data_IF_145892524522
#
_entry.id   IF_145892524522
#
_cell.length_a   1.000
_cell.length_b   1.000
_cell.length_c   1.000
_cell.angle_alpha   90.00
_cell.angle_beta   90.00
_cell.angle_gamma   90.00
#
_symmetry.space_group_name_H-M   'P 1'
#
loop_
_entity.id
_entity.type
_entity.pdbx_description
1 polymer ?
#
# COMPACT_ATOMS: atom_id res chain seq x y z
N UNK A 1 -26.48 -19.83 -7.41
CA UNK A 1 -25.34 -18.69 -6.76
C UNK A 1 -23.99 -18.57 -6.36
N UNK A 2 -23.29 -17.00 -6.71
CA UNK A 2 -22.21 -17.04 -6.43
C UNK A 2 -21.75 -16.53 -5.19
N UNK A 3 -20.87 -17.50 -4.61
CA UNK A 3 -20.87 -17.16 -2.95
C UNK A 3 -19.27 -16.09 -3.37
N UNK A 4 -19.33 -15.14 -2.44
CA UNK A 4 -18.43 -13.84 -2.28
C UNK A 4 -17.55 -15.58 -1.59
N UNK A 5 -16.23 -15.93 -1.74
CA UNK A 5 -15.27 -16.76 -1.50
C UNK A 5 -14.51 -15.14 -0.85
N UNK A 6 -14.63 -15.62 0.63
CA UNK A 6 -13.74 -14.08 1.66
C UNK A 6 -12.72 -13.78 0.77
N UNK A 7 -12.19 -13.01 0.99
CA UNK A 7 -11.03 -12.21 -0.02
C UNK A 7 -9.70 -12.57 1.32
N UNK A 8 -8.80 -13.89 0.87
CA UNK A 8 -8.37 -14.65 2.30
C UNK A 8 -7.15 -14.04 2.15
N UNK A 9 -6.52 -13.50 0.78
CA UNK A 9 -4.74 -12.82 1.15
C UNK A 9 -4.89 -11.57 1.50
N UNK A 10 -6.08 -10.47 1.76
CA UNK A 10 -5.70 -9.68 1.83
C UNK A 10 -5.31 -8.50 0.94
N UNK A 11 -5.47 -8.44 0.22
CA UNK A 11 -4.74 -8.00 -1.03
C UNK A 11 -6.12 -7.13 -1.52
N UNK A 12 -5.92 -5.76 -1.22
CA UNK A 12 -6.95 -4.99 -2.17
C UNK A 12 -7.44 -4.83 -4.24
N UNK A 13 -5.86 -4.73 -4.57
CA UNK A 13 -5.49 -4.58 -5.54
C UNK A 13 -4.47 -5.30 -6.13
N UNK A 14 -4.52 -5.83 -7.73
CA UNK A 14 -3.30 -5.84 -7.80
C UNK A 14 -3.92 -4.97 -9.64
N UNK A 15 -2.23 -4.49 -10.18
CA UNK A 15 -1.61 -3.96 -11.08
C UNK A 15 -0.56 -4.36 -11.83
N UNK A 16 -1.34 -4.23 -12.94
CA UNK A 16 -0.47 -5.31 -13.67
C UNK A 16 0.00 -4.66 -15.11
N UNK A 17 1.10 -4.19 -15.97
CA UNK A 17 1.13 -3.77 -17.28
C UNK A 17 1.54 -4.95 -18.02
N UNK A 18 0.26 -4.90 -19.27
CA UNK A 18 0.24 -6.04 -20.38
C UNK A 18 1.20 -6.03 -21.22
N UNK A 19 2.07 -7.10 -21.61
CA UNK A 19 3.13 -7.37 -22.48
C UNK A 19 4.57 -7.14 -21.82
N UNK A 20 5.26 -6.26 -22.24
CA UNK A 20 6.73 -6.25 -21.99
C UNK A 20 6.57 -4.20 -21.31
N UNK A 21 7.43 -4.17 -20.16
CA UNK A 21 7.52 -2.82 -19.80
C UNK A 21 8.95 -2.72 -19.29
N UNK A 22 9.99 -1.97 -20.34
CA UNK A 22 11.33 -2.09 -19.55
C UNK A 22 12.07 -3.49 -20.07
N UNK A 23 12.64 -4.87 -19.14
CA UNK A 23 13.36 -5.59 -19.25
C UNK A 23 12.23 -7.01 -18.67
N UNK A 24 10.95 -6.71 -18.33
CA UNK A 24 10.13 -7.34 -17.89
C UNK A 24 8.49 -7.96 -18.27
N UNK A 25 8.53 -8.79 -18.57
CA UNK A 25 7.39 -9.63 -19.13
C UNK A 25 6.39 -9.89 -18.43
N UNK A 26 5.26 -8.91 -18.63
CA UNK A 26 3.75 -9.20 -17.68
C UNK A 26 4.26 -8.97 -16.20
N UNK A 27 4.98 -7.56 -16.03
CA UNK A 27 5.08 -7.16 -14.63
C UNK A 27 3.85 -6.68 -14.06
N UNK A 28 3.77 -7.08 -13.03
CA UNK A 28 2.63 -6.99 -11.93
C UNK A 28 2.65 -6.49 -9.90
N UNK A 29 2.20 -6.04 -9.51
CA UNK A 29 2.26 -5.41 -7.90
C UNK A 29 0.85 -6.10 -7.74
N UNK A 30 1.19 -6.14 -6.25
CA UNK A 30 0.02 -6.38 -5.33
C UNK A 30 -0.04 -5.30 -4.44
N UNK A 31 -1.37 -4.70 -4.07
CA UNK A 31 -1.05 -3.99 -2.86
C UNK A 31 -2.30 -3.52 -2.25
N UNK A 32 -1.97 -3.57 -1.12
CA UNK A 32 -2.90 -3.60 0.09
C UNK A 32 -3.24 -1.97 0.55
N UNK A 33 -4.96 -1.56 0.05
CA UNK A 33 -4.68 -0.31 0.53
C UNK A 33 -5.53 0.35 1.79
N UNK A 34 -4.70 0.92 2.12
CA UNK A 34 -5.76 1.67 3.63
C UNK A 34 -5.74 3.43 3.82
N UNK A 35 -7.31 3.34 4.23
CA UNK A 35 -7.21 4.83 4.30
C UNK A 35 -7.19 4.98 5.74
N UNK A 36 -6.48 6.57 5.83
CA UNK A 36 -6.57 6.54 7.37
C UNK A 36 -6.58 8.67 7.54
N UNK A 37 -7.62 8.47 8.74
CA UNK A 37 -8.16 10.19 8.62
C UNK A 37 -7.72 10.50 10.06
N UNK A 38 -6.54 9.92 10.86
CA UNK A 38 -6.20 11.03 11.97
C UNK A 38 -4.36 10.42 11.61
N UNK A 39 -3.85 10.99 10.66
CA UNK A 39 -2.77 11.08 10.46
C UNK A 39 -1.98 11.13 11.80
N UNK A 40 -0.55 10.51 12.25
CA UNK A 40 0.45 10.55 13.18
C UNK A 40 1.24 10.50 12.30
N UNK A 41 2.78 10.65 13.04
CA UNK A 41 3.82 10.67 12.65
C UNK A 41 4.93 11.35 13.10
N UNK A 42 6.40 10.78 12.92
CA UNK A 42 7.28 12.07 13.32
C UNK A 42 7.24 13.21 11.91
N UNK A 43 8.50 13.76 12.03
CA UNK A 43 8.69 14.82 10.38
C UNK A 43 8.60 13.80 9.38
N UNK A 44 9.22 12.90 9.47
CA UNK A 44 9.69 12.11 8.05
C UNK A 44 8.61 10.68 7.49
N UNK A 45 8.03 10.56 8.59
CA UNK A 45 7.18 9.22 8.58
C UNK A 45 5.86 9.43 9.35
N UNK A 46 5.37 8.49 8.65
CA UNK A 46 3.65 8.00 9.17
C UNK A 46 3.99 7.05 9.56
N UNK A 47 2.95 6.84 11.00
CA UNK A 47 2.93 6.09 11.95
C UNK A 47 2.00 5.15 12.26
N UNK A 48 1.93 4.14 11.34
CA UNK A 48 0.68 3.50 10.82
C UNK A 48 0.25 2.61 12.13
N UNK A 49 -1.04 2.41 12.50
CA UNK A 49 -1.11 1.19 13.83
C UNK A 49 -2.15 0.73 13.14
N UNK A 50 -3.01 0.66 12.34
CA UNK A 50 -4.30 0.22 11.58
C UNK A 50 -3.96 -1.47 11.21
N UNK A 51 -2.73 -1.77 11.17
CA UNK A 51 -2.15 -3.29 10.53
C UNK A 51 -2.20 -4.06 11.88
N UNK A 52 -2.99 -5.30 11.54
CA UNK A 52 -2.93 -6.58 12.45
C UNK A 52 -1.42 -7.06 12.06
N UNK A 53 -0.87 -7.90 12.74
CA UNK A 53 -0.04 -8.81 12.45
C UNK A 53 -0.02 -9.80 11.12
N UNK A 54 -1.31 -10.44 11.48
CA UNK A 54 -1.19 -11.09 10.05
C UNK A 54 -1.73 -10.06 8.85
N UNK A 55 -2.25 -9.18 8.71
CA UNK A 55 -2.07 -8.48 7.60
C UNK A 55 -0.58 -7.93 6.92
N UNK A 56 0.06 -7.96 8.28
CA UNK A 56 1.54 -7.18 8.36
C UNK A 56 2.21 -8.54 7.78
N UNK A 57 1.42 -9.65 7.98
CA UNK A 57 2.41 -10.82 7.33
C UNK A 57 2.12 -11.47 5.50
N UNK A 58 0.86 -10.45 5.67
CA UNK A 58 0.63 -10.86 4.02
C UNK A 58 1.38 -9.89 3.11
N UNK A 59 2.07 -8.67 4.23
CA UNK A 59 3.12 -7.74 3.29
C UNK A 59 4.42 -8.08 3.19
N UNK A 60 4.83 -8.44 4.43
CA UNK A 60 6.09 -8.72 5.15
C UNK A 60 6.80 -9.92 4.58
N UNK A 61 8.33 -9.72 4.10
CA UNK A 61 9.01 -10.85 3.88
C UNK A 61 9.21 -11.22 2.52
N UNK A 62 10.24 -12.09 2.24
CA UNK A 62 10.73 -12.83 0.97
C UNK A 62 9.76 -13.74 0.55
N UNK A 63 9.74 -14.10 -0.61
CA UNK A 63 9.79 -15.45 -1.63
C UNK A 63 8.17 -15.19 -1.94
N UNK A 64 7.83 -13.91 -2.19
CA UNK A 64 6.35 -13.40 -3.11
C UNK A 64 6.98 -13.55 -4.51
N UNK A 65 6.22 -13.91 -5.54
CA UNK A 65 6.84 -13.75 -7.27
C UNK A 65 6.43 -12.36 -7.53
N UNK A 66 5.00 -11.86 -6.94
CA UNK A 66 4.73 -10.64 -7.07
C UNK A 66 5.24 -9.21 -6.15
N UNK A 67 5.90 -8.42 -6.50
CA UNK A 67 5.91 -7.46 -4.81
C UNK A 67 4.57 -7.00 -4.68
N UNK A 68 5.25 -6.79 -3.43
CA UNK A 68 3.84 -6.55 -2.48
C UNK A 68 3.87 -5.32 -1.35
N UNK A 69 2.83 -3.73 -1.80
CA UNK A 69 2.90 -3.01 -1.24
C UNK A 69 1.89 -2.68 -0.54
N UNK A 70 2.24 -1.85 1.19
CA UNK A 70 0.87 -1.24 1.30
C UNK A 70 0.72 0.15 0.60
N UNK A 71 -0.35 0.93 0.45
CA UNK A 71 -0.78 1.80 0.04
C UNK A 71 -1.50 2.70 1.10
N UNK A 72 -0.74 3.82 1.94
CA UNK A 72 -1.81 4.47 3.15
C UNK A 72 -2.30 5.60 2.52
N UNK A 73 -3.73 6.30 2.14
CA UNK A 73 -4.17 7.09 1.98
C UNK A 73 -4.56 7.77 3.19
N UNK A 74 -3.88 9.01 3.03
CA UNK A 74 -4.11 10.12 4.20
C UNK A 74 -5.51 10.72 3.68
N UNK A 75 -6.15 10.81 4.52
CA UNK A 75 -7.67 11.69 4.28
C UNK A 75 -7.68 12.83 5.10
N UNK A 76 -9.02 13.89 5.12
CA UNK A 76 -9.07 14.48 5.82
C UNK A 76 -9.85 13.88 6.91
N UNK A 77 -9.94 14.05 8.51
CA UNK A 77 -11.11 13.56 9.46
C UNK A 77 -12.82 14.14 9.28
N UNK A 78 -12.57 14.98 8.36
CA UNK A 78 -13.93 15.16 7.79
C UNK A 78 -14.41 14.87 6.65
N UNK A 79 -15.61 14.29 6.30
CA UNK A 79 -15.91 13.59 4.84
C UNK A 79 -16.20 15.05 4.37
N UNK A 80 -16.62 16.27 4.27
CA UNK A 80 -16.64 17.20 3.87
C UNK A 80 -15.39 18.11 3.24
N UNK A 81 -14.23 17.72 4.05
CA UNK A 81 -12.79 18.13 3.38
C UNK A 81 -12.30 17.37 2.61
N UNK A 82 -12.58 16.14 1.96
CA UNK A 82 -11.96 15.16 1.06
C UNK A 82 -12.39 15.89 -0.07
N UNK A 83 -13.51 16.25 -0.48
CA UNK A 83 -13.79 16.14 -1.54
C UNK A 83 -14.43 18.06 -1.50
N UNK A 84 -14.09 18.85 -2.12
CA UNK A 84 -14.74 20.22 -1.74
C UNK A 84 -14.15 20.78 -3.69
N UNK A 85 -15.83 21.25 -3.88
CA UNK A 85 -16.15 22.18 -5.29
C UNK A 85 -16.37 23.15 -5.33
N UNK A 86 -15.92 24.20 -6.07
CA UNK A 86 -16.46 25.29 -5.97
C UNK A 86 -16.56 25.67 -7.48
N UNK A 87 -17.10 26.76 -8.14
CA UNK A 87 -17.21 27.11 -9.21
C UNK A 87 -15.76 27.82 -10.30
N UNK A 88 -14.94 27.40 -9.54
CA UNK A 88 -13.26 27.55 -10.41
C UNK A 88 -12.70 26.31 -9.96
N UNK A 89 -13.27 25.03 -9.16
CA UNK A 89 -12.17 23.88 -9.16
C UNK A 89 -13.24 23.00 -8.58
N UNK A 90 -12.56 21.46 -8.74
CA UNK A 90 -12.39 20.64 -8.00
C UNK A 90 -11.48 20.12 -7.00
N UNK A 91 -11.62 19.92 -5.79
CA UNK A 91 -10.42 19.53 -5.10
C UNK A 91 -10.50 18.66 -4.39
N UNK A 92 -9.41 17.14 -4.47
CA UNK A 92 -9.87 16.41 -3.67
C UNK A 92 -8.64 16.33 -2.66
N UNK A 93 -8.38 16.22 -1.38
CA UNK A 93 -7.77 16.75 -0.49
C UNK A 93 -7.50 15.39 0.02
N UNK A 94 -6.86 14.30 -0.45
CA UNK A 94 -5.92 13.21 -0.97
C UNK A 94 -4.63 13.04 -0.80
N UNK A 95 -3.66 12.29 -0.31
CA UNK A 95 -2.69 11.74 -0.80
C UNK A 95 -2.39 10.40 -0.45
N UNK A 96 -1.95 9.48 -1.22
CA UNK A 96 -1.64 8.36 -1.02
C UNK A 96 -0.04 7.85 -1.06
N UNK A 97 0.60 7.56 -0.15
CA UNK A 97 2.06 6.80 0.10
C UNK A 97 2.46 5.09 0.29
N UNK A 98 3.19 5.20 -0.27
CA UNK A 98 3.73 3.70 -0.57
C UNK A 98 4.53 2.86 0.62
N UNK A 99 4.50 1.92 0.72
CA UNK A 99 6.12 1.68 2.08
C UNK A 99 5.52 -0.66 1.32
N UNK A 100 7.40 -0.70 1.39
CA UNK A 100 7.29 -2.21 1.17
C UNK A 100 7.94 -2.70 2.47
N UNK A 101 8.06 -3.70 3.10
CA UNK A 101 7.78 -4.88 4.35
C UNK A 101 8.56 -5.62 3.48
N UNK A 102 8.91 -5.91 1.77
CA UNK A 102 10.09 -7.50 1.72
C UNK A 102 10.84 -7.91 2.65
N UNK A 103 12.32 -6.71 3.10
CA UNK A 103 13.08 -7.23 3.78
C UNK A 103 12.56 -7.14 5.21
N UNK A 104 11.55 -7.12 5.69
CA UNK A 104 10.99 -7.53 7.20
C UNK A 104 11.32 -8.74 7.62
N UNK A 105 11.33 -8.92 8.85
CA UNK A 105 10.93 -10.23 9.40
C UNK A 105 9.26 -10.31 9.69
N UNK A 106 8.73 -12.01 9.10
CA UNK A 106 7.32 -12.18 9.92
C UNK A 106 7.41 -12.37 11.52
N UNK A 107 6.38 -11.78 11.99
CA UNK A 107 5.51 -11.46 13.43
C UNK A 107 5.06 -13.37 13.34
N UNK A 108 6.04 -14.08 14.36
CA UNK A 108 5.90 -15.50 14.98
C UNK A 108 4.62 -15.47 15.37
N UNK A 109 3.68 -16.48 15.22
CA UNK A 109 2.48 -16.78 16.09
C UNK A 109 1.38 -15.64 15.30
N UNK A 110 1.20 -15.19 14.47
CA UNK A 110 0.36 -13.91 14.31
C UNK A 110 -0.21 -13.86 15.39
N UNK A 111 -1.36 -12.68 15.32
CA UNK A 111 -2.77 -12.43 15.44
C UNK A 111 -3.26 -11.58 14.51
N UNK A 112 -4.66 -12.09 14.41
CA UNK A 112 -5.84 -11.37 13.28
C UNK A 112 -5.82 -9.88 13.89
N UNK A 113 -5.94 -9.89 15.70
CA UNK A 113 -6.67 -9.18 16.82
C UNK A 113 -5.34 -7.60 16.95
N UNK A 114 -4.16 -8.58 17.36
CA UNK A 114 -2.95 -7.57 17.61
C UNK A 114 -2.67 -6.70 16.36
N UNK A 115 -2.42 -5.53 17.05
CA UNK A 115 -1.34 -4.29 16.10
C UNK A 115 -0.68 -4.26 15.85
N UNK A 116 0.02 -3.83 14.57
CA UNK A 116 1.57 -3.48 14.35
C UNK A 116 1.48 -2.91 13.55
N UNK A 117 2.24 -1.61 14.21
CA UNK A 117 2.71 -0.66 13.97
C UNK A 117 3.96 -0.47 12.93
N UNK A 118 3.28 0.45 11.82
CA UNK A 118 4.52 0.46 10.64
C UNK A 118 4.95 1.86 10.10
N UNK A 119 6.12 2.18 9.79
CA UNK A 119 6.41 3.48 8.94
C UNK A 119 5.92 3.20 7.83
N UNK A 120 5.96 4.75 7.04
CA UNK A 120 5.84 4.67 6.06
C UNK A 120 6.32 5.96 5.63
N UNK A 121 7.54 6.27 4.91
CA UNK A 121 7.43 7.34 5.17
C UNK A 121 7.35 8.69 3.63
N UNK A 122 7.13 9.62 4.31
CA UNK A 122 6.25 10.41 3.29
C UNK A 122 6.63 10.89 2.40
N UNK A 123 7.95 10.95 1.99
CA UNK A 123 8.51 11.11 0.96
C UNK A 123 8.08 10.11 -0.45
N UNK A 124 7.43 9.21 0.09
CA UNK A 124 7.26 7.85 -0.75
C UNK A 124 5.68 8.09 -1.15
N UNK A 125 5.30 9.75 -2.19
CA UNK A 125 3.81 9.96 -2.51
C UNK A 125 4.17 9.07 -3.64
N UNK A 126 2.69 8.38 -3.87
CA UNK A 126 2.54 7.84 -4.92
C UNK A 126 1.77 8.41 -6.00
N UNK A 127 3.15 9.23 -7.05
CA UNK A 127 2.14 9.62 -8.23
C UNK A 127 2.25 8.83 -9.27
N UNK A 128 1.70 8.91 -10.57
CA UNK A 128 2.04 8.28 -11.37
C UNK A 128 3.06 7.50 -12.08
N UNK A 129 4.12 8.30 -12.03
CA UNK A 129 5.45 7.91 -12.11
C UNK A 129 6.19 7.21 -11.01
N UNK A 130 5.86 7.08 -9.90
CA UNK A 130 5.85 6.04 -8.77
C UNK A 130 5.61 4.75 -8.94
N UNK A 131 4.15 5.24 -9.23
CA UNK A 131 3.82 3.69 -9.58
C UNK A 131 4.25 3.29 -10.69
N UNK A 132 4.77 3.77 -11.56
CA UNK A 132 5.33 2.99 -12.68
C UNK A 132 6.80 2.21 -12.44
N UNK A 133 7.33 3.18 -11.48
CA UNK A 133 9.09 2.47 -11.17
C UNK A 133 8.52 1.53 -10.27
N UNK A 134 7.21 1.69 -9.49
CA UNK A 134 7.12 0.21 -8.87
C UNK A 134 6.67 -1.10 -9.60
N UNK A 135 6.01 -0.85 -10.84
CA UNK A 135 5.92 -1.84 -12.08
C UNK A 135 7.15 -2.49 -12.42
N UNK A 136 8.11 -1.26 -12.60
CA UNK A 136 9.39 -2.19 -12.65
C UNK A 136 10.44 -2.49 -11.87
N UNK A 137 10.09 -2.51 -10.66
CA UNK A 137 10.72 -2.89 -9.44
C UNK A 137 10.71 -4.49 -9.48
N UNK A 138 12.44 -5.12 -9.75
CA UNK A 138 12.57 -5.45 -9.36
C UNK A 138 13.55 -6.48 -8.10
N UNK A 139 12.69 -6.79 -7.45
CA UNK A 139 13.45 -7.21 -5.92
C UNK A 139 14.35 -8.36 -5.43
N UNK A 140 14.60 -9.26 -6.11
CA UNK A 140 15.74 -10.18 -6.87
C UNK A 140 16.91 -9.17 -7.31
N UNK A 141 17.08 -8.23 -7.72
CA UNK A 141 18.66 -7.34 -8.59
C UNK A 141 19.20 -6.95 -7.56
N UNK A 142 18.53 -6.73 -6.26
CA UNK A 142 19.25 -6.01 -4.94
C UNK A 142 20.09 -7.13 -4.51
N UNK A 143 19.97 -8.47 -4.41
CA UNK A 143 20.73 -9.61 -3.63
C UNK A 143 22.27 -9.61 -4.33
#
# INVERSE_FOLDING_TARGET
MAKPVPDCDGIDLTIGYPGRLGHLRHPAIQVQVKSWSVPAGSRDHWNYNGLSERQFNTLAGRGFRVPRFLVLVVVPSEQFDYAHADHARLQLSHAAYWASFHNHALVKADSGTRRHRVEVPKDNLLTPKVLHDLLVFDPEAEG
#
